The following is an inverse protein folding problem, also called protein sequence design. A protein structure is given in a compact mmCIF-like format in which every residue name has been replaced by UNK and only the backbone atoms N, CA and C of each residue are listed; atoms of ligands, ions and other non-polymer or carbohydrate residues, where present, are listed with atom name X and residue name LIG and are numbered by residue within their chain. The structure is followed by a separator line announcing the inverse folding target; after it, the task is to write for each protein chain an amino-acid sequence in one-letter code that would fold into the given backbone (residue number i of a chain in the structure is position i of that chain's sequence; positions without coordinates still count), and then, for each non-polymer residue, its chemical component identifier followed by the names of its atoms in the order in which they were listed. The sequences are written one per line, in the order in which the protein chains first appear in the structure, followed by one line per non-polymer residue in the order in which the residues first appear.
data_IF_767103029863
#
_entry.id   IF_767103029863
#
_cell.length_a   1.000
_cell.length_b   1.000
_cell.length_c   1.000
_cell.angle_alpha   90.00
_cell.angle_beta   90.00
_cell.angle_gamma   90.00
#
_symmetry.space_group_name_H-M   'P 1'
#
loop_
_entity.id
_entity.type
_entity.pdbx_description
1 polymer ?
#
# COMPACT_ATOMS: atom_id res chain seq x y z
N UNK A 1 -10.18 1.73 -12.65
CA UNK A 1 -9.50 0.48 -13.09
C UNK A 1 -9.56 -0.24 -12.00
N UNK A 2 -9.90 -1.87 -12.17
CA UNK A 2 -9.89 -2.33 -10.69
C UNK A 2 -8.53 -2.76 -10.99
N UNK A 3 -7.47 -2.86 -9.07
CA UNK A 3 -6.36 -3.49 -9.15
C UNK A 3 -6.69 -4.85 -9.67
N UNK A 4 -5.38 -5.33 -10.93
CA UNK A 4 -5.33 -6.41 -11.45
C UNK A 4 -4.14 -7.02 -9.77
N UNK A 5 -5.11 -8.60 -9.51
CA UNK A 5 -4.23 -9.64 -8.84
C UNK A 5 -2.84 -9.84 -9.33
N UNK A 6 -2.16 -9.95 -7.86
CA UNK A 6 -0.51 -10.44 -8.08
C UNK A 6 -0.78 -11.26 -7.52
N UNK A 7 0.48 -11.79 -7.38
CA UNK A 7 0.85 -13.52 -6.92
C UNK A 7 1.09 -13.19 -5.24
N UNK A 8 2.25 -11.60 -4.51
CA UNK A 8 1.90 -11.63 -3.35
C UNK A 8 1.96 -10.06 -2.99
N UNK A 9 1.25 -9.94 -1.76
CA UNK A 9 1.54 -8.48 -0.96
C UNK A 9 2.17 -8.82 0.42
N UNK A 10 2.52 -7.59 0.37
CA UNK A 10 3.96 -7.48 2.01
C UNK A 10 2.83 -7.00 2.95
N UNK A 11 2.91 -7.84 3.65
CA UNK A 11 1.86 -7.53 5.00
C UNK A 11 2.39 -7.95 6.38
N UNK A 12 2.19 -6.33 7.07
CA UNK A 12 3.03 -7.08 8.62
C UNK A 12 4.16 -7.31 8.44
N UNK A 13 5.13 -6.85 7.92
CA UNK A 13 6.49 -7.52 7.22
C UNK A 13 7.27 -8.77 6.85
N UNK A 14 5.74 -9.10 6.14
CA UNK A 14 6.33 -10.56 5.25
C UNK A 14 5.34 -10.93 4.27
N UNK A 15 6.19 -11.39 3.04
CA UNK A 15 5.05 -11.51 1.61
C UNK A 15 4.39 -12.68 2.01
N UNK A 16 2.93 -12.30 2.00
CA UNK A 16 1.66 -13.41 2.24
C UNK A 16 1.31 -13.71 0.64
N UNK A 17 0.34 -14.74 -0.08
CA UNK A 17 -0.50 -15.03 -0.88
C UNK A 17 -1.22 -13.72 -1.36
N UNK A 18 -2.19 -13.22 -2.30
CA UNK A 18 -2.66 -12.18 -2.52
C UNK A 18 -4.17 -12.52 -1.74
N UNK A 19 -4.24 -13.82 -1.88
CA UNK A 19 -5.57 -14.52 -1.29
C UNK A 19 -5.92 -14.58 -0.03
N UNK A 20 -4.88 -14.60 0.42
CA UNK A 20 -4.41 -14.81 2.28
C UNK A 20 -4.94 -13.12 2.81
N UNK A 21 -4.66 -11.86 2.17
CA UNK A 21 -4.78 -11.12 2.76
C UNK A 21 -6.33 -10.59 2.47
N UNK A 22 -6.37 -10.89 4.34
CA UNK A 22 -7.88 -10.96 4.66
C UNK A 22 -7.88 -10.12 5.83
N UNK A 23 -9.18 -9.15 6.05
CA UNK A 23 -9.25 -8.67 7.70
C UNK A 23 -10.38 -8.80 8.06
N UNK A 24 -10.89 -9.31 9.43
CA UNK A 24 -12.08 -9.78 10.29
C UNK A 24 -13.28 -8.60 9.88
N UNK A 25 -14.08 -8.63 9.40
CA UNK A 25 -15.33 -7.20 9.39
C UNK A 25 -15.58 -6.44 10.58
N UNK A 26 -15.07 -6.47 11.83
CA UNK A 26 -14.87 -5.62 12.55
C UNK A 26 -13.56 -4.94 12.82
N UNK A 27 -13.06 -5.18 11.44
CA UNK A 27 -11.48 -4.25 11.76
C UNK A 27 -12.05 -2.58 11.74
N UNK A 28 -11.38 -1.77 12.55
CA UNK A 28 -12.10 -0.56 13.10
C UNK A 28 -12.52 0.70 11.40
N UNK A 29 -11.24 0.15 10.85
CA UNK A 29 -10.91 0.64 9.00
C UNK A 29 -12.33 0.80 8.76
N UNK A 30 -12.97 -0.10 8.71
CA UNK A 30 -14.10 -0.55 8.10
C UNK A 30 -15.44 -0.21 8.20
N UNK A 31 -15.40 0.71 9.16
CA UNK A 31 -16.86 1.14 10.40
C UNK A 31 -16.43 2.96 9.83
N UNK A 32 -15.07 2.99 10.23
CA UNK A 32 -14.91 4.09 10.82
C UNK A 32 -13.76 5.09 9.82
N UNK A 33 -13.17 4.13 8.99
CA UNK A 33 -12.81 5.23 7.86
C UNK A 33 -10.95 5.20 8.73
N UNK A 34 -10.46 4.83 9.57
CA UNK A 34 -9.48 4.88 10.11
C UNK A 34 -8.01 4.23 9.57
N UNK A 35 -7.90 4.28 8.51
CA UNK A 35 -7.02 4.60 7.39
C UNK A 35 -6.10 5.49 6.91
N UNK A 36 -4.68 5.40 6.45
CA UNK A 36 -4.00 6.51 5.73
C UNK A 36 -3.88 4.85 4.72
N UNK A 37 -3.52 5.84 3.07
CA UNK A 37 -2.92 4.95 2.24
C UNK A 37 -1.83 6.16 1.13
N UNK A 38 -1.15 5.90 0.47
CA UNK A 38 -0.46 6.39 -0.68
C UNK A 38 -0.82 5.52 -2.01
N UNK A 39 -0.89 6.56 -3.18
CA UNK A 39 -0.82 5.85 -4.57
C UNK A 39 0.36 6.23 -5.10
N UNK A 40 1.31 4.82 -5.49
CA UNK A 40 2.80 5.22 -5.48
C UNK A 40 2.42 4.35 -7.67
N UNK A 41 3.33 4.97 -8.59
CA UNK A 41 4.02 4.06 -9.66
C UNK A 41 5.10 3.98 -9.66
N UNK A 42 5.23 2.46 -10.37
CA UNK A 42 6.78 2.26 -10.81
C UNK A 42 6.53 2.57 -12.20
N UNK A 43 7.47 3.07 -13.09
CA UNK A 43 7.75 2.90 -14.57
C UNK A 43 8.97 2.10 -14.94
N UNK A 44 8.44 1.61 -16.23
CA UNK A 44 9.74 1.11 -16.96
C UNK A 44 11.07 2.15 -17.42
N UNK A 45 12.21 2.58 -16.86
CA UNK A 45 13.30 3.08 -17.76
C UNK A 45 14.06 2.75 -18.09
N UNK A 46 15.31 3.44 -18.68
CA UNK A 46 16.44 2.95 -19.25
C UNK A 46 17.61 2.36 -18.74
N UNK A 47 17.26 2.34 -17.33
CA UNK A 47 18.13 1.69 -16.03
C UNK A 47 17.46 0.73 -15.40
N UNK A 48 16.14 0.21 -16.11
CA UNK A 48 14.99 -0.71 -15.53
C UNK A 48 13.85 0.25 -14.57
N UNK A 49 13.25 -1.08 -14.06
CA UNK A 49 11.99 0.04 -13.13
C UNK A 49 12.23 0.90 -12.14
N UNK A 50 11.86 1.74 -12.08
CA UNK A 50 12.13 2.75 -10.85
C UNK A 50 10.48 3.27 -10.36
N UNK A 51 10.55 3.16 -9.05
CA UNK A 51 9.43 4.28 -8.46
C UNK A 51 9.72 6.04 -8.26
N UNK A 52 9.09 6.53 -8.89
CA UNK A 52 8.70 8.03 -8.73
C UNK A 52 8.49 8.28 -7.77
N UNK A 53 9.56 9.57 -7.12
CA UNK A 53 9.50 9.94 -5.61
C UNK A 53 9.14 9.36 -4.44
N UNK A 54 9.56 7.92 -4.39
CA UNK A 54 9.36 7.06 -3.12
C UNK A 54 10.01 7.65 -1.93
N UNK A 55 10.56 8.72 -1.54
CA UNK A 55 10.96 8.80 -0.67
C UNK A 55 10.15 10.03 0.36
N UNK A 56 9.69 10.61 -1.01
CA UNK A 56 8.44 12.14 -0.63
C UNK A 56 7.18 10.85 -0.39
N UNK A 57 6.27 10.24 -1.37
CA UNK A 57 4.95 9.46 -1.05
C UNK A 57 5.56 8.84 0.31
N UNK A 58 6.47 7.89 0.97
CA UNK A 58 6.58 7.67 2.29
C UNK A 58 6.23 8.39 3.29
N UNK A 59 7.36 9.39 3.22
CA UNK A 59 7.11 11.13 3.86
C UNK A 59 5.31 11.37 4.13
N UNK A 60 5.00 11.23 3.24
CA UNK A 60 3.84 11.20 3.36
C UNK A 60 2.79 10.97 4.06
N UNK A 61 3.20 9.34 3.64
CA UNK A 61 2.50 8.49 4.40
C UNK A 61 2.38 8.48 6.08
N UNK A 62 3.82 8.84 6.61
CA UNK A 62 3.77 8.59 8.03
C UNK A 62 3.37 9.91 8.48
N UNK A 63 3.24 11.62 7.39
CA UNK A 63 2.90 12.43 7.90
C UNK A 63 1.63 12.23 8.13
N UNK A 64 0.63 11.30 7.31
CA UNK A 64 -1.03 11.01 7.50
C UNK A 64 -1.07 10.43 8.63
N UNK A 65 -0.39 9.77 8.78
CA UNK A 65 -0.97 9.00 10.40
C UNK A 65 0.16 9.47 11.09
N UNK A 66 0.49 10.53 11.77
CA UNK A 66 0.91 11.31 12.65
C UNK A 66 -0.17 12.19 12.80
N UNK A 67 -0.69 12.71 11.59
CA UNK A 67 -1.92 13.69 11.83
C UNK A 67 -3.24 13.00 12.20
N UNK A 68 -3.66 11.91 11.79
CA UNK A 68 -4.57 11.34 11.97
C UNK A 68 -4.78 10.35 14.21
#
# INVERSE_FOLDING_TARGET
MPIQKTEKIWHNGKWINWDDAKLHVLSHVVSYGSAVFEGIRCYETKQGPAIFRLRQHMQRLINSAKIY
#
